data_IF_837909465120
#
_entry.id   IF_837909465120
#
_cell.length_a   1.000
_cell.length_b   1.000
_cell.length_c   1.000
_cell.angle_alpha   90.00
_cell.angle_beta   90.00
_cell.angle_gamma   90.00
#
_symmetry.space_group_name_H-M   'P 1'
#
loop_
_entity.id
_entity.type
_entity.pdbx_description
1 polymer ?
#
# COMPACT_ATOMS: atom_id res chain seq x y z
N UNK A 1 -1.15 -10.70 -1.22
CA UNK A 1 0.18 -11.22 -1.80
C UNK A 1 0.68 -12.70 -1.71
N UNK A 2 1.16 -12.96 -2.78
CA UNK A 2 1.53 -14.24 -2.29
C UNK A 2 2.83 -14.42 -1.47
N UNK A 3 3.11 -13.40 -0.36
CA UNK A 3 3.83 -13.62 0.64
C UNK A 3 3.13 -13.97 1.55
N UNK A 4 2.07 -14.03 1.45
CA UNK A 4 0.90 -14.32 3.01
C UNK A 4 1.09 -12.65 3.54
N UNK A 5 2.07 -11.87 3.14
CA UNK A 5 1.93 -10.58 4.11
C UNK A 5 0.58 -9.56 3.33
N UNK A 6 0.47 -8.84 4.81
CA UNK A 6 -0.98 -7.35 4.19
C UNK A 6 -0.38 -6.33 4.11
N UNK A 7 -0.08 -5.62 2.74
CA UNK A 7 -0.53 -4.27 3.13
C UNK A 7 -1.30 -3.52 3.84
N UNK A 8 -0.72 -1.86 4.07
CA UNK A 8 -2.13 -1.20 4.92
C UNK A 8 -2.82 -0.74 3.97
N UNK A 9 -2.49 -0.49 3.00
CA UNK A 9 -3.11 0.19 1.77
C UNK A 9 -2.63 -0.55 0.63
N UNK A 10 -3.48 -0.44 -0.73
CA UNK A 10 -3.28 -0.74 -1.96
C UNK A 10 -4.19 -0.37 -2.61
N UNK A 11 -3.18 1.03 -3.56
CA UNK A 11 -4.26 1.50 -4.24
C UNK A 11 -3.72 1.35 -5.84
N UNK A 12 -4.74 1.69 -6.45
CA UNK A 12 -5.13 1.47 -8.16
C UNK A 12 -5.37 2.91 -8.89
N UNK A 13 -4.74 3.19 -9.90
CA UNK A 13 -4.61 4.25 -10.77
C UNK A 13 -5.18 3.90 -11.77
N UNK A 14 -6.13 5.00 -12.21
CA UNK A 14 -6.75 4.69 -14.00
C UNK A 14 -5.69 4.56 -14.66
N UNK A 15 -4.17 4.44 -14.51
CA UNK A 15 -3.67 4.04 -16.07
C UNK A 15 -3.26 2.44 -15.41
N UNK A 16 -3.84 1.82 -14.53
CA UNK A 16 -3.11 0.50 -13.85
C UNK A 16 -2.03 0.51 -13.39
N UNK A 17 -1.55 1.66 -12.41
CA UNK A 17 -0.09 1.62 -11.94
C UNK A 17 -0.90 1.27 -10.76
N UNK A 18 0.15 0.53 -9.89
CA UNK A 18 -0.47 -0.19 -8.45
C UNK A 18 0.39 0.79 -7.53
N UNK A 19 -0.04 1.30 -6.72
CA UNK A 19 0.43 1.78 -5.03
C UNK A 19 0.34 0.61 -3.70
N UNK A 20 1.43 0.46 -3.04
CA UNK A 20 1.32 0.55 -1.64
C UNK A 20 1.74 1.38 -0.98
N UNK A 21 1.11 1.81 -0.06
CA UNK A 21 1.42 2.68 1.30
C UNK A 21 1.41 2.29 2.70
N UNK A 22 2.38 2.15 3.22
CA UNK A 22 2.14 1.31 4.56
C UNK A 22 2.27 2.82 5.51
N UNK A 23 1.15 2.21 6.41
CA UNK A 23 1.22 3.53 7.74
C UNK A 23 2.14 3.41 8.74
N UNK A 24 3.21 4.13 8.87
CA UNK A 24 4.21 4.11 10.18
C UNK A 24 3.74 5.33 10.96
N UNK A 25 3.27 5.07 11.97
CA UNK A 25 3.59 6.06 13.38
C UNK A 25 4.31 6.36 14.34
N UNK A 26 5.47 5.73 13.90
CA UNK A 26 6.44 5.95 15.15
C UNK A 26 8.04 5.44 14.45
N UNK A 27 9.22 6.21 15.21
CA UNK A 27 10.25 5.45 14.78
C UNK A 27 10.67 4.08 14.94
N UNK A 28 10.21 3.59 15.95
CA UNK A 28 10.39 1.94 16.11
C UNK A 28 9.84 1.63 15.34
N UNK A 29 8.28 1.75 14.98
CA UNK A 29 7.19 0.68 13.79
C UNK A 29 8.10 1.12 12.72
N UNK A 30 8.80 2.29 12.04
CA UNK A 30 9.74 1.79 10.99
C UNK A 30 10.64 0.85 10.68
N UNK A 31 11.66 1.08 12.16
CA UNK A 31 12.87 0.13 12.47
C UNK A 31 12.51 -1.42 12.47
N UNK A 32 11.32 -1.67 12.69
CA UNK A 32 10.69 -2.67 13.23
C UNK A 32 10.56 -3.52 12.26
N UNK A 33 10.00 -2.65 11.16
CA UNK A 33 9.54 -3.29 9.85
C UNK A 33 10.60 -3.70 9.22
N UNK A 34 10.62 -5.35 8.80
CA UNK A 34 11.49 -5.92 7.68
C UNK A 34 10.90 -6.14 6.71
N UNK A 35 9.27 -6.08 6.56
CA UNK A 35 8.81 -6.15 5.24
C UNK A 35 8.59 -5.25 4.09
N UNK A 36 8.98 -4.33 4.40
CA UNK A 36 8.94 -3.52 2.83
C UNK A 36 8.95 -3.40 1.92
N UNK A 37 10.35 -4.43 2.20
CA UNK A 37 11.55 -4.79 0.70
C UNK A 37 10.53 -6.29 -0.08
N UNK A 38 9.88 -6.36 0.59
CA UNK A 38 8.58 -7.51 -0.33
C UNK A 38 7.66 -6.74 -0.46
N UNK A 39 7.16 -5.98 -0.05
CA UNK A 39 6.00 -4.78 -0.65
C UNK A 39 6.43 -4.04 -1.63
N UNK A 40 7.42 -3.63 -2.05
CA UNK A 40 8.23 -2.98 -3.07
C UNK A 40 8.07 -3.96 -4.44
N UNK A 41 8.49 -5.24 -3.81
CA UNK A 41 8.18 -6.34 -5.11
C UNK A 41 6.45 -6.21 -5.66
N UNK A 42 5.76 -5.78 -5.19
CA UNK A 42 4.11 -5.83 -5.53
C UNK A 42 3.66 -4.58 -6.16
N UNK A 43 4.08 -3.74 -6.18
CA UNK A 43 3.70 -2.73 -6.18
C UNK A 43 4.53 -2.10 -7.46
N UNK A 44 4.02 -0.71 -8.22
CA UNK A 44 5.01 0.10 -9.43
C UNK A 44 5.80 1.15 -8.45
N UNK A 45 4.99 1.32 -7.16
CA UNK A 45 5.47 2.80 -6.39
C UNK A 45 5.18 2.38 -4.92
N UNK A 46 5.91 2.41 -4.32
CA UNK A 46 6.07 2.06 -2.75
C UNK A 46 5.83 3.75 -1.73
N UNK A 47 5.50 3.68 -0.62
CA UNK A 47 5.07 5.23 0.09
C UNK A 47 4.96 4.61 1.36
N UNK A 48 5.55 5.63 1.95
CA UNK A 48 5.03 5.44 3.63
C UNK A 48 4.31 6.38 3.51
N UNK A 49 3.43 6.42 4.51
CA UNK A 49 3.02 7.61 5.00
C UNK A 49 2.97 7.75 6.51
N UNK A 50 2.94 8.74 7.01
CA UNK A 50 3.26 9.09 8.47
C UNK A 50 2.47 10.78 9.24
N UNK A 51 3.13 10.66 10.58
CA UNK A 51 2.62 12.04 11.48
C UNK A 51 3.96 12.89 11.08
N UNK A 52 3.88 14.46 11.59
CA UNK A 52 5.00 15.51 11.60
C UNK A 52 5.58 14.71 13.06
N UNK A 53 5.68 14.48 13.25
CA UNK A 53 6.60 13.98 14.78
C UNK A 53 7.55 13.25 14.19
N UNK A 54 7.40 12.23 13.14
CA UNK A 54 8.17 11.42 12.88
C UNK A 54 9.47 11.80 11.75
N UNK A 55 10.60 11.83 12.11
CA UNK A 55 11.06 12.61 11.17
C UNK A 55 11.44 11.81 9.29
N UNK A 56 11.45 12.98 8.61
CA UNK A 56 10.97 11.84 7.42
C UNK A 56 12.80 11.80 6.82
N UNK A 57 13.95 12.16 7.53
CA UNK A 57 14.97 11.27 6.83
C UNK A 57 15.31 9.87 7.11
N UNK A 58 14.88 9.58 8.48
CA UNK A 58 14.13 7.90 8.57
C UNK A 58 14.06 7.24 7.51
N UNK A 59 13.03 7.70 6.62
CA UNK A 59 12.44 6.91 5.26
C UNK A 59 13.30 6.31 4.68
N UNK A 60 12.94 5.08 3.90
CA UNK A 60 14.23 5.02 3.04
C UNK A 60 14.27 6.23 1.16
N UNK A 61 15.37 6.10 1.17
CA UNK A 61 14.94 7.78 -0.29
C UNK A 61 14.35 6.44 -1.55
N UNK A 62 14.54 5.35 -1.82
CA UNK A 62 13.90 4.79 -2.67
C UNK A 62 12.74 4.57 -2.59
N UNK A 63 11.80 4.85 -1.55
CA UNK A 63 10.18 4.96 -1.23
C UNK A 63 9.68 6.20 -1.28
N UNK A 64 8.49 6.15 -1.75
CA UNK A 64 7.71 7.98 -1.35
C UNK A 64 7.33 8.41 -0.25
N UNK A 65 7.21 9.35 0.37
CA UNK A 65 6.78 9.97 1.49
C UNK A 65 5.41 10.46 1.53
N UNK A 66 4.59 10.22 2.27
CA UNK A 66 3.08 11.22 2.65
C UNK A 66 2.86 11.16 3.89
N UNK A 67 2.49 12.66 4.08
CA UNK A 67 2.94 13.09 5.61
C UNK A 67 1.45 13.59 6.12
N UNK A 68 0.48 13.33 6.83
CA UNK A 68 -1.01 13.20 7.33
C UNK A 68 -0.87 13.43 8.65
N UNK A 69 -1.88 14.51 8.64
CA UNK A 69 -2.58 15.02 9.80
C UNK A 69 -4.29 14.62 9.97
N UNK A 70 -4.98 15.29 11.06
CA UNK A 70 -6.21 15.57 11.02
C UNK A 70 -7.09 16.05 10.14
N UNK A 71 -6.19 17.01 9.06
CA UNK A 71 -6.74 17.77 8.30
C UNK A 71 -6.66 17.50 6.89
N UNK A 72 -5.78 16.45 6.55
CA UNK A 72 -5.19 16.39 5.33
C UNK A 72 -4.16 15.16 5.18
N UNK A 73 -3.45 15.34 4.05
CA UNK A 73 -2.02 14.41 3.75
C UNK A 73 -1.84 15.49 2.28
N UNK A 74 -0.30 15.53 2.81
CA UNK A 74 0.47 15.99 1.28
C UNK A 74 1.54 14.70 1.32
N UNK A 75 2.14 14.84 -0.36
CA UNK A 75 2.92 13.75 -1.02
C UNK A 75 4.08 14.97 -0.38
N UNK A 76 5.31 14.43 -0.02
CA UNK A 76 6.43 14.90 0.47
C UNK A 76 7.57 14.84 -0.67
N UNK A 77 7.68 13.45 -0.39
CA UNK A 77 8.40 13.12 -1.68
C UNK A 77 7.68 11.73 -2.29
N UNK A 78 7.83 12.01 -3.66
CA UNK A 78 7.68 10.69 -4.90
C UNK A 78 8.11 10.07 -4.52
N UNK A 79 7.17 8.38 -4.84
CA UNK A 79 7.96 7.44 -4.93
C UNK A 79 8.86 6.72 -6.72
N UNK A 80 9.81 6.60 -6.49
CA UNK A 80 10.54 5.93 -7.53
C UNK A 80 9.33 5.03 -7.85
N UNK A 81 9.32 4.63 -9.84
CA UNK A 81 8.55 4.04 -10.55
C UNK A 81 9.30 2.58 -10.15
N UNK A 82 9.01 1.92 -9.69
CA UNK A 82 9.69 0.12 -9.91
C UNK A 82 8.85 -0.64 -11.02
N UNK A 83 8.39 -0.63 -12.24
CA UNK A 83 7.30 -1.41 -12.87
C UNK A 83 7.71 -2.75 -12.35
N UNK A 84 6.38 -2.82 -12.42
CA UNK A 84 5.66 -4.70 -12.23
C UNK A 84 6.18 -5.38 -13.11
N UNK A 85 6.57 -6.65 -13.17
CA UNK A 85 6.24 -7.88 -14.17
C UNK A 85 5.08 -8.27 -14.39
N UNK A 86 4.88 -8.68 -15.76
CA UNK A 86 3.79 -8.78 -16.11
C UNK A 86 2.59 -9.84 -15.33
N UNK A 87 3.07 -10.82 -14.58
CA UNK A 87 2.79 -11.63 -13.82
C UNK A 87 2.55 -11.51 -12.79
N UNK A 88 3.19 -10.69 -11.84
CA UNK A 88 3.29 -10.25 -10.61
C UNK A 88 2.08 -9.26 -10.77
N UNK A 89 1.91 -8.17 -11.79
CA UNK A 89 1.47 -7.21 -12.32
C UNK A 89 -0.61 -7.90 -12.03
N UNK A 90 -0.69 -9.13 -13.08
CA UNK A 90 -2.11 -9.86 -13.08
C UNK A 90 -2.20 -10.66 -11.55
N UNK A 91 -1.22 -10.73 -11.04
CA UNK A 91 -1.39 -11.96 -9.59
C UNK A 91 -2.12 -10.57 -8.70
N UNK A 92 -1.44 -9.49 -8.64
CA UNK A 92 -2.08 -8.25 -7.90
C UNK A 92 -3.32 -7.66 -8.25
N UNK A 93 -3.49 -7.48 -9.69
CA UNK A 93 -4.88 -7.08 -10.40
C UNK A 93 -6.05 -8.07 -9.57
N UNK A 94 -6.07 -9.27 -9.68
CA UNK A 94 -6.94 -10.00 -9.67
C UNK A 94 -7.20 -10.11 -7.87
N UNK A 95 -6.49 -10.18 -7.18
CA UNK A 95 -6.13 -10.31 -5.74
C UNK A 95 -7.04 -8.56 -5.43
N UNK A 96 -6.59 -7.56 -5.96
CA UNK A 96 -7.02 -6.43 -5.35
C UNK A 96 -8.98 -6.31 -6.31
N UNK A 97 -9.45 -7.22 -7.16
CA UNK A 97 -10.33 -7.08 -7.43
C UNK A 97 -11.06 -8.10 -6.87
N UNK A 98 -10.89 -9.04 -6.14
CA UNK A 98 -11.27 -9.83 -5.07
C UNK A 98 -11.76 -9.12 -4.17
N UNK A 99 -10.77 -8.61 -3.95
CA UNK A 99 -10.96 -7.99 -2.48
C UNK A 99 -11.99 -6.74 -2.23
N UNK A 100 -12.16 -6.00 -3.48
CA UNK A 100 -12.86 -5.08 -3.85
C UNK A 100 -14.12 -5.54 -3.80
N UNK A 101 -14.43 -6.86 -4.69
CA UNK A 101 -15.51 -7.44 -4.74
C UNK A 101 -16.34 -7.93 -3.56
N UNK A 102 -15.25 -8.51 -2.48
CA UNK A 102 -15.85 -8.83 -1.29
C UNK A 102 -16.49 -7.81 -0.43
N UNK A 103 -15.92 -6.77 -0.63
CA UNK A 103 -16.40 -5.29 0.42
C UNK A 103 -17.09 -5.16 -0.27
N UNK A 104 -17.15 -4.91 -1.49
CA UNK A 104 -18.71 -4.18 -2.41
C UNK A 104 -19.74 -5.07 -1.65
N UNK A 105 -19.84 -6.36 -2.09
CA UNK A 105 -20.75 -7.64 -1.60
C UNK A 105 -21.29 -7.34 -0.26
N UNK A 106 -20.23 -7.21 0.51
CA UNK A 106 -20.77 -7.08 2.23
C UNK A 106 -21.54 -6.12 2.59
N UNK A 107 -21.52 -4.48 1.90
CA UNK A 107 -21.63 -3.14 1.62
C UNK A 107 -23.28 -3.76 1.44
N UNK A 108 -23.29 -4.51 0.11
CA UNK A 108 -24.71 -4.60 -0.34
C UNK A 108 -25.81 -5.29 0.35
N UNK A 109 -25.40 -6.33 0.85
CA UNK A 109 -25.73 -7.53 1.69
C UNK A 109 -25.04 -8.33 2.29
N UNK A 110 -24.88 -7.81 3.59
CA UNK A 110 -24.68 -7.75 4.80
C UNK A 110 -24.22 -9.07 5.34
N UNK A 111 -25.93 -9.60 5.15
CA UNK A 111 -26.03 -11.11 5.53
C UNK A 111 -25.76 -12.28 4.31
N UNK A 112 -25.40 -11.86 3.21
CA UNK A 112 -24.85 -12.91 1.98
C UNK A 112 -23.32 -13.72 2.48
N UNK A 113 -23.75 -15.11 2.51
CA UNK A 113 -22.37 -15.88 3.09
C UNK A 113 -21.12 -15.53 1.88
N UNK A 114 -20.11 -15.31 3.25
CA UNK A 114 -18.71 -15.09 2.23
C UNK A 114 -18.65 -15.88 0.69
N UNK A 115 -17.53 -14.99 -0.15
CA UNK A 115 -17.66 -15.46 -1.08
C UNK A 115 -16.58 -16.17 -0.95
N UNK A 116 -16.07 -17.50 -2.18
CA UNK A 116 -15.06 -18.23 -2.24
C UNK A 116 -13.90 -17.71 -3.21
#
# INVERSE_FOLDING_TARGET
>A
MASGRRADLVALGADGELWIVEIKSSIADLRADQKWLDYRLHCDRLFFATTLDVPREIFPPDAGLIVADAFGAAMVCEAPEHRLHAATRKSMMLAFARAAALRLSALVDPEAPPQA
#
